data_IF_703058533147
#
_entry.id   IF_703058533147
#
_cell.length_a   1.000
_cell.length_b   1.000
_cell.length_c   1.000
_cell.angle_alpha   90.00
_cell.angle_beta   90.00
_cell.angle_gamma   90.00
#
_symmetry.space_group_name_H-M   'P 1'
#
loop_
_entity.id
_entity.type
_entity.pdbx_description
1 polymer ?
#
# COMPACT_ATOMS: atom_id res chain seq x y z
N UNK A 1 17.57 -8.01 5.56
CA UNK A 1 16.10 -7.72 5.60
C UNK A 1 15.65 -6.73 6.59
N UNK A 2 14.95 -5.55 6.30
CA UNK A 2 14.63 -4.87 6.85
C UNK A 2 12.75 -4.48 6.93
N UNK A 3 12.20 -4.60 8.20
CA UNK A 3 10.23 -4.63 8.07
C UNK A 3 10.28 -3.33 7.16
N UNK A 4 10.99 -2.38 7.66
CA UNK A 4 10.49 -0.64 7.02
C UNK A 4 10.21 -0.50 5.55
N UNK A 5 11.15 -1.37 5.19
CA UNK A 5 11.66 -0.79 3.63
C UNK A 5 10.68 -2.09 2.35
N UNK A 6 9.83 -1.05 1.59
CA UNK A 6 9.26 -1.50 0.62
C UNK A 6 9.85 -2.90 -0.16
N UNK A 7 8.97 -3.57 -0.59
CA UNK A 7 9.63 -4.87 -1.22
C UNK A 7 8.80 -5.29 -2.44
N UNK A 8 8.95 -5.73 -3.68
CA UNK A 8 7.99 -5.64 -4.40
C UNK A 8 8.71 -6.10 -5.57
N UNK A 9 8.11 -6.84 -6.87
CA UNK A 9 8.20 -6.95 -8.32
C UNK A 9 8.42 -6.11 -9.18
N UNK A 10 9.10 -6.32 -10.40
CA UNK A 10 9.11 -5.29 -11.20
C UNK A 10 8.08 -6.03 -12.80
N UNK A 11 8.27 -5.56 -13.96
CA UNK A 11 7.59 -6.53 -14.99
C UNK A 11 7.01 -7.87 -14.65
N UNK A 12 7.52 -9.25 -14.97
CA UNK A 12 6.99 -9.94 -14.88
C UNK A 12 6.78 -10.74 -13.38
N UNK A 13 7.74 -9.82 -12.01
CA UNK A 13 7.94 -10.29 -10.93
C UNK A 13 6.64 -10.45 -10.43
N UNK A 14 5.78 -9.45 -10.69
CA UNK A 14 4.25 -9.26 -9.62
C UNK A 14 4.44 -7.69 -9.87
N UNK A 15 3.57 -7.20 -9.48
CA UNK A 15 2.81 -5.13 -9.30
C UNK A 15 2.54 -5.58 -8.14
N UNK A 16 2.73 -3.59 -7.65
CA UNK A 16 2.52 -3.69 -6.20
C UNK A 16 3.98 -3.58 -5.34
N UNK A 17 4.08 -3.28 -4.37
CA UNK A 17 4.74 -3.34 -2.56
C UNK A 17 4.13 -3.89 -1.33
N UNK A 18 4.86 -4.75 -0.88
CA UNK A 18 4.62 -5.08 0.53
C UNK A 18 5.76 -4.37 1.52
N UNK A 19 5.40 -4.71 2.86
CA UNK A 19 6.35 -3.83 3.64
C UNK A 19 6.09 -2.48 3.53
N UNK A 20 6.59 -2.16 5.20
CA UNK A 20 6.72 -0.76 5.37
C UNK A 20 5.59 0.25 4.94
N UNK A 21 5.29 1.21 4.36
CA UNK A 21 3.81 1.65 4.51
C UNK A 21 3.11 1.88 3.57
N UNK A 22 3.56 0.97 2.44
CA UNK A 22 3.03 0.81 1.06
C UNK A 22 2.02 -0.16 1.58
N UNK A 23 1.83 -1.12 2.42
CA UNK A 23 1.21 -2.09 2.50
C UNK A 23 -0.12 -2.01 2.97
N UNK A 24 -0.05 -0.65 4.36
CA UNK A 24 -1.33 -0.37 4.32
C UNK A 24 -1.96 0.69 3.18
N UNK A 25 -1.65 0.91 1.99
CA UNK A 25 -2.54 1.58 0.46
C UNK A 25 -3.14 0.34 0.22
N UNK A 26 -2.40 -1.10 0.42
CA UNK A 26 -2.98 -2.52 -0.21
C UNK A 26 -3.52 -2.90 0.45
N UNK A 27 -4.01 -2.89 1.68
CA UNK A 27 -4.94 -3.80 2.37
C UNK A 27 -6.08 -2.81 3.01
N UNK A 28 -5.84 -0.97 2.45
CA UNK A 28 -6.52 -0.33 3.04
C UNK A 28 -7.20 0.72 1.87
N UNK A 29 -8.57 0.80 2.30
CA UNK A 29 -9.61 1.86 1.35
C UNK A 29 -9.36 3.48 1.90
N UNK A 30 -9.30 4.66 1.43
CA UNK A 30 -9.61 5.69 1.83
C UNK A 30 -11.16 6.03 0.76
N UNK A 31 -12.24 5.82 2.73
CA UNK A 31 -13.47 5.99 2.09
C UNK A 31 -13.45 8.16 2.49
N UNK A 32 -14.33 8.46 1.21
CA UNK A 32 -14.52 9.98 1.51
C UNK A 32 -15.67 10.14 2.27
N UNK A 33 -16.04 11.12 3.20
CA UNK A 33 -17.27 11.25 3.80
C UNK A 33 -17.36 12.91 3.63
N UNK A 34 -18.49 13.04 3.13
CA UNK A 34 -19.11 14.22 3.37
C UNK A 34 -19.61 14.45 4.21
N UNK A 35 -19.87 15.80 5.11
CA UNK A 35 -20.67 16.49 6.13
C UNK A 35 -21.25 17.43 5.57
N UNK A 36 -22.77 17.26 6.02
CA UNK A 36 -23.54 18.72 5.90
C UNK A 36 -23.59 19.53 7.27
N UNK A 37 -23.78 20.62 7.17
CA UNK A 37 -23.70 21.85 7.91
C UNK A 37 -25.39 21.97 8.06
#
# INVERSE_FOLDING_TARGET
FDAALPFGGYKQSGWGREMGREILDAYTETKSVIMAK
#
